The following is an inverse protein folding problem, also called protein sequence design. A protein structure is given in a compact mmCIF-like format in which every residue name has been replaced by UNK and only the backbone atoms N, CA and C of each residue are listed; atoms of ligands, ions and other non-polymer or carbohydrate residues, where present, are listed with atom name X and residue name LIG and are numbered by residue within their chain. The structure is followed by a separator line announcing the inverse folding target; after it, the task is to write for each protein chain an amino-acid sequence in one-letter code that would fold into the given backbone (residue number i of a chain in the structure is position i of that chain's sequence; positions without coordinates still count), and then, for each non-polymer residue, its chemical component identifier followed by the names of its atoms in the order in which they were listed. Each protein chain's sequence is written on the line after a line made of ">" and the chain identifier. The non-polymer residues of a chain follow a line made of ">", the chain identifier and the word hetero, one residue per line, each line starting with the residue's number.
data_IF_422060369981
#
_entry.id   IF_422060369981
#
_cell.length_a   1.000
_cell.length_b   1.000
_cell.length_c   1.000
_cell.angle_alpha   90.00
_cell.angle_beta   90.00
_cell.angle_gamma   90.00
#
_symmetry.space_group_name_H-M   'P 1'
#
loop_
_entity.id
_entity.type
_entity.pdbx_description
1 polymer ?
#
# COMPACT_ATOMS: atom_id res chain seq x y z
N UNK A 1 74.93 -21.28 -31.32
CA UNK A 1 74.19 -19.79 -30.55
C UNK A 1 73.41 -20.40 -30.55
N UNK A 2 72.63 -19.85 -28.86
CA UNK A 2 71.84 -20.72 -28.21
C UNK A 2 70.50 -19.89 -27.94
N UNK A 3 69.37 -20.48 -28.13
CA UNK A 3 67.84 -20.37 -27.86
C UNK A 3 67.21 -21.73 -27.48
N UNK A 4 67.11 -22.29 -26.53
CA UNK A 4 66.45 -21.99 -24.96
C UNK A 4 64.58 -22.16 -25.25
N UNK A 5 64.39 -23.56 -24.92
CA UNK A 5 62.91 -23.89 -24.52
C UNK A 5 62.18 -23.14 -23.57
N UNK A 6 61.12 -22.31 -23.49
CA UNK A 6 60.74 -22.00 -22.46
C UNK A 6 59.82 -22.98 -21.85
N UNK A 7 60.27 -24.19 -20.82
CA UNK A 7 59.06 -24.55 -19.70
C UNK A 7 58.26 -23.91 -19.19
N UNK A 8 56.89 -24.45 -19.60
CA UNK A 8 56.07 -23.72 -18.68
C UNK A 8 55.81 -23.50 -17.33
N UNK A 9 54.68 -22.50 -16.63
CA UNK A 9 54.02 -23.10 -15.28
C UNK A 9 52.85 -22.51 -15.50
N UNK A 10 51.52 -23.57 -16.13
CA UNK A 10 50.46 -23.24 -15.89
C UNK A 10 50.33 -22.90 -14.05
N UNK A 11 50.24 -21.55 -13.37
CA UNK A 11 49.46 -21.82 -11.63
C UNK A 11 47.78 -21.85 -12.45
N UNK A 12 47.38 -23.38 -11.84
CA UNK A 12 46.30 -23.47 -11.32
C UNK A 12 45.81 -23.04 -10.22
N UNK A 13 45.22 -22.02 -10.38
CA UNK A 13 44.44 -21.27 -9.26
C UNK A 13 43.01 -22.08 -9.24
N UNK A 14 43.31 -22.69 -8.10
CA UNK A 14 41.77 -23.54 -7.44
C UNK A 14 41.02 -22.34 -6.74
N UNK A 15 40.11 -21.77 -7.50
CA UNK A 15 39.31 -21.06 -6.96
C UNK A 15 38.13 -22.15 -6.07
N UNK A 16 38.27 -22.20 -4.93
CA UNK A 16 37.19 -22.55 -4.02
C UNK A 16 35.85 -21.95 -4.41
N UNK A 17 35.29 -22.60 -5.19
CA UNK A 17 33.69 -22.06 -5.62
C UNK A 17 32.93 -22.40 -4.55
N UNK A 18 32.65 -21.46 -3.44
CA UNK A 18 32.01 -21.92 -2.74
C UNK A 18 30.51 -22.18 -3.32
N UNK A 19 29.82 -23.39 -3.12
CA UNK A 19 28.75 -23.01 -3.70
C UNK A 19 27.37 -22.42 -2.70
N UNK A 20 26.50 -21.48 -3.34
CA UNK A 20 26.24 -20.86 -2.96
C UNK A 20 24.84 -21.53 -1.47
N UNK A 21 25.38 -21.01 -0.18
CA UNK A 21 24.33 -21.41 0.34
C UNK A 21 22.82 -21.41 0.48
N UNK A 22 22.28 -22.54 -0.06
CA UNK A 22 20.90 -22.73 -0.01
C UNK A 22 20.10 -22.22 1.36
N UNK A 23 19.79 -20.72 1.00
CA UNK A 23 19.14 -20.55 2.49
C UNK A 23 18.20 -21.12 2.71
N UNK A 24 18.10 -21.62 3.91
CA UNK A 24 16.60 -22.81 3.85
C UNK A 24 15.88 -22.03 3.96
N UNK A 25 15.11 -22.19 3.37
CA UNK A 25 13.54 -21.04 3.16
C UNK A 25 13.27 -21.19 4.80
N UNK A 26 12.78 -19.38 5.32
CA UNK A 26 12.39 -19.24 6.23
C UNK A 26 10.95 -20.18 7.02
N UNK A 27 11.23 -20.33 7.91
CA UNK A 27 9.40 -21.17 7.81
C UNK A 27 8.87 -20.10 7.70
N UNK A 28 7.43 -20.02 6.97
CA UNK A 28 6.65 -18.92 7.15
C UNK A 28 5.73 -18.47 8.38
N UNK A 29 5.77 -17.36 8.53
CA UNK A 29 5.16 -16.38 9.85
C UNK A 29 4.30 -17.07 9.86
N UNK A 30 3.69 -17.24 11.35
CA UNK A 30 2.14 -17.50 11.52
C UNK A 30 0.86 -16.45 10.61
N UNK A 31 -0.19 -16.73 10.43
CA UNK A 31 -1.22 -15.66 10.07
C UNK A 31 -1.55 -14.56 10.21
N UNK A 32 -1.19 -13.42 9.70
CA UNK A 32 -1.42 -12.21 10.34
C UNK A 32 -2.27 -11.18 9.26
N UNK A 33 -3.11 -10.42 10.38
CA UNK A 33 -3.51 -9.29 9.66
C UNK A 33 -2.94 -7.66 10.28
N UNK A 34 -2.46 -6.77 9.18
CA UNK A 34 -1.93 -5.46 9.94
C UNK A 34 -2.67 -4.34 9.48
N UNK A 35 -3.56 -3.94 10.28
CA UNK A 35 -4.53 -2.94 10.11
C UNK A 35 -3.85 -1.24 10.46
N UNK A 36 -4.11 -1.04 8.81
CA UNK A 36 -3.35 0.86 8.75
C UNK A 36 -4.40 1.52 8.78
N UNK A 37 -5.22 1.87 10.05
CA UNK A 37 -6.00 3.00 10.28
C UNK A 37 -5.54 4.61 9.76
N UNK A 38 -5.84 5.74 8.68
CA UNK A 38 -5.26 7.02 8.92
C UNK A 38 -6.17 7.74 8.14
N UNK A 39 -6.25 9.13 8.03
CA UNK A 39 -7.12 10.02 8.07
C UNK A 39 -7.30 10.26 6.17
N UNK A 40 -5.95 10.42 5.83
CA UNK A 40 -6.10 10.70 3.99
C UNK A 40 -5.79 9.60 3.33
N UNK A 41 -5.77 9.83 2.08
CA UNK A 41 -5.73 8.52 1.22
C UNK A 41 -3.52 8.28 1.00
N UNK A 42 -2.99 9.36 1.12
CA UNK A 42 -1.73 9.16 1.30
C UNK A 42 -0.55 8.73 2.46
N UNK A 43 -1.43 9.24 3.25
CA UNK A 43 -0.69 9.00 4.82
C UNK A 43 -0.21 7.70 5.39
N UNK A 44 -0.98 6.32 4.90
CA UNK A 44 -0.29 5.56 4.79
C UNK A 44 1.01 5.24 4.38
N UNK A 45 1.55 5.78 3.08
CA UNK A 45 2.45 5.86 1.83
C UNK A 45 3.71 6.81 2.51
N UNK A 46 3.41 7.58 3.31
CA UNK A 46 4.19 8.86 3.61
C UNK A 46 4.67 8.10 5.30
N UNK A 47 3.88 7.62 6.00
CA UNK A 47 4.11 7.40 7.53
C UNK A 47 4.27 5.88 7.80
N UNK A 48 3.73 4.68 7.19
CA UNK A 48 3.60 3.61 7.27
C UNK A 48 4.52 2.41 6.80
N UNK A 49 5.96 3.15 5.90
CA UNK A 49 6.65 2.36 5.62
C UNK A 49 8.11 2.33 6.51
N UNK A 50 8.46 0.87 6.70
CA UNK A 50 8.84 -0.23 5.46
C UNK A 50 7.49 -1.06 6.13
N UNK A 51 6.27 -0.90 7.34
CA UNK A 51 5.62 -1.88 7.86
C UNK A 51 4.56 -2.13 6.45
N UNK A 52 3.64 -1.48 5.76
CA UNK A 52 2.87 -1.54 4.94
C UNK A 52 3.55 -2.09 3.63
N UNK A 53 4.61 -1.75 3.20
CA UNK A 53 5.58 -2.88 2.26
C UNK A 53 5.66 -4.14 2.53
N UNK A 54 5.95 -4.14 3.63
CA UNK A 54 6.72 -6.01 4.66
C UNK A 54 4.89 -6.63 4.13
N UNK A 55 3.53 -5.91 4.82
CA UNK A 55 2.12 -6.70 5.48
C UNK A 55 2.45 -6.68 4.00
N UNK A 56 2.21 -6.11 2.44
CA UNK A 56 1.56 -6.47 1.34
C UNK A 56 2.49 -7.38 0.23
N UNK A 57 3.90 -8.08 0.85
CA UNK A 57 4.62 -8.61 0.25
C UNK A 57 5.01 -10.01 1.17
N UNK A 58 4.38 -10.13 2.36
CA UNK A 58 4.32 -11.51 2.96
C UNK A 58 3.37 -12.39 2.90
N UNK A 59 3.80 -14.02 2.52
CA UNK A 59 2.90 -14.45 1.63
C UNK A 59 1.69 -14.87 3.00
N UNK A 60 1.92 -15.21 4.41
CA UNK A 60 1.49 -15.00 4.98
C UNK A 60 0.51 -13.58 5.79
N UNK A 61 0.79 -12.94 5.67
CA UNK A 61 0.09 -11.14 6.09
C UNK A 61 -1.00 -10.84 5.28
N UNK A 62 -2.09 -9.81 5.97
CA UNK A 62 -2.80 -8.95 5.00
C UNK A 62 -3.10 -7.89 5.67
N UNK A 63 -2.58 -7.46 4.83
CA UNK A 63 -2.41 -5.86 4.81
C UNK A 63 -3.98 -5.00 4.76
N UNK A 64 -4.42 -4.42 5.92
CA UNK A 64 -5.67 -3.57 5.46
C UNK A 64 -5.61 -2.10 5.70
N UNK A 65 -5.93 -1.51 5.03
CA UNK A 65 -6.09 0.08 5.02
C UNK A 65 -7.16 0.51 4.69
N UNK A 66 -7.63 1.06 6.14
CA UNK A 66 -8.70 2.30 6.35
C UNK A 66 -8.57 3.27 6.14
N UNK A 67 -8.95 4.08 5.67
CA UNK A 67 -9.08 5.28 5.05
C UNK A 67 -10.27 6.27 5.85
N UNK A 68 -10.00 7.17 6.66
CA UNK A 68 -11.59 7.69 7.41
C UNK A 68 -12.00 8.51 6.72
N UNK A 69 -11.52 9.36 5.86
CA UNK A 69 -12.15 10.58 5.56
C UNK A 69 -11.76 10.68 4.42
N UNK A 70 -12.97 11.11 3.18
CA UNK A 70 -12.72 11.57 2.06
C UNK A 70 -11.61 11.97 1.62
N UNK A 71 -10.81 13.29 2.28
CA UNK A 71 -9.94 13.96 2.24
C UNK A 71 -10.41 14.79 1.13
N UNK A 72 -11.45 15.33 0.91
CA UNK A 72 -11.94 16.16 -0.03
C UNK A 72 -12.01 17.81 0.11
N UNK A 73 -10.98 18.11 1.43
CA UNK A 73 -10.63 19.17 1.62
C UNK A 73 -12.05 20.08 1.88
N UNK A 74 -13.05 19.81 2.18
CA UNK A 74 -14.38 20.21 2.42
C UNK A 74 -15.31 20.34 1.10
N UNK A 75 -14.63 19.98 0.06
CA UNK A 75 -15.18 20.40 -1.62
C UNK A 75 -16.31 18.96 -1.73
N UNK A 76 -16.76 18.57 -1.07
CA UNK A 76 -17.91 16.92 -1.10
C UNK A 76 -17.48 16.96 -2.10
N UNK A 77 -18.76 16.19 -3.01
CA UNK A 77 -19.06 16.00 -4.29
C UNK A 77 -18.25 16.64 -4.98
N UNK A 78 -17.97 18.22 -4.91
CA UNK A 78 -17.89 18.98 -5.90
C UNK A 78 -16.01 19.55 -6.35
N UNK A 79 -15.68 20.25 -7.04
CA UNK A 79 -14.64 20.11 -7.15
C UNK A 79 -14.09 21.15 -8.75
N UNK A 80 -13.21 22.02 -8.82
CA UNK A 80 -12.99 22.21 -10.59
C UNK A 80 -12.60 21.75 -11.14
N UNK A 81 -11.99 20.17 -10.45
CA UNK A 81 -12.33 19.79 -12.10
C UNK A 81 -13.49 18.37 -12.33
N UNK A 82 -13.06 18.08 -13.93
CA UNK A 82 -14.32 16.51 -14.10
C UNK A 82 -14.11 15.32 -13.20
N UNK A 83 -13.53 15.27 -12.00
CA UNK A 83 -13.96 14.11 -11.15
C UNK A 83 -13.66 14.55 -9.48
N UNK A 84 -14.58 13.99 -8.96
CA UNK A 84 -14.12 14.67 -7.90
C UNK A 84 -13.34 14.33 -6.70
N UNK A 85 -12.57 15.67 -6.14
CA UNK A 85 -11.05 15.72 -5.67
C UNK A 85 -10.79 14.28 -4.60
N UNK A 86 -12.02 13.46 -3.89
CA UNK A 86 -11.90 12.35 -3.14
C UNK A 86 -11.61 11.43 -4.05
N UNK A 87 -12.50 10.76 -5.16
CA UNK A 87 -12.12 10.10 -6.19
C UNK A 87 -11.08 10.07 -6.42
N UNK A 88 -10.48 11.13 -7.22
CA UNK A 88 -9.07 10.99 -7.45
C UNK A 88 -7.84 10.89 -6.11
N UNK A 89 -8.07 11.49 -5.13
CA UNK A 89 -7.18 10.75 -4.19
C UNK A 89 -7.49 9.16 -3.92
N UNK A 90 -8.45 8.38 -3.98
CA UNK A 90 -8.74 7.15 -3.63
C UNK A 90 -8.37 6.65 -4.66
N UNK A 91 -8.08 6.85 -5.92
CA UNK A 91 -7.36 5.94 -6.88
C UNK A 91 -6.11 6.41 -6.86
N UNK A 92 -5.38 7.22 -6.80
CA UNK A 92 -4.12 7.40 -6.02
C UNK A 92 -3.82 6.71 -4.95
N UNK A 93 -4.88 6.06 -4.11
CA UNK A 93 -4.05 5.54 -3.05
C UNK A 93 -4.08 4.16 -3.72
N UNK A 94 -5.68 3.55 -4.62
CA UNK A 94 -5.34 1.89 -5.31
C UNK A 94 -4.10 2.41 -6.15
N UNK A 95 -3.52 2.84 -6.67
CA UNK A 95 -2.61 3.09 -7.66
C UNK A 95 -1.30 2.37 -6.81
N UNK A 96 -0.69 3.14 -5.79
CA UNK A 96 0.43 3.41 -4.71
C UNK A 96 -0.03 1.44 -4.41
N UNK A 97 -1.28 1.03 -3.87
CA UNK A 97 -1.26 -0.51 -3.62
C UNK A 97 -0.91 -1.31 -4.48
N UNK A 98 -1.51 -1.32 -5.77
CA UNK A 98 -1.17 -2.15 -6.84
C UNK A 98 0.57 -1.84 -7.32
N UNK A 99 0.83 -0.72 -7.40
CA UNK A 99 2.76 -0.35 -7.49
C UNK A 99 3.58 -1.29 -6.35
N UNK A 100 3.15 -1.43 -5.26
CA UNK A 100 3.76 -2.10 -4.30
C UNK A 100 3.80 -3.48 -4.35
N UNK A 101 2.56 -3.97 -4.33
CA UNK A 101 2.32 -4.95 -4.41
C UNK A 101 3.01 -6.26 -5.99
N UNK A 102 3.20 -4.94 -6.64
CA UNK A 102 3.95 -5.58 -8.25
C UNK A 102 5.20 -5.06 -8.18
N UNK A 103 5.74 -4.52 -7.20
CA UNK A 103 7.32 -3.96 -6.90
C UNK A 103 8.02 -5.00 -6.41
N UNK A 104 7.69 -5.94 -5.92
CA UNK A 104 7.81 -6.99 -4.93
C UNK A 104 8.52 -8.39 -5.56
N UNK A 105 7.88 -8.39 -6.95
CA UNK A 105 8.40 -9.43 -7.50
C UNK A 105 8.16 -8.95 -9.33
N UNK A 106 8.88 -8.06 -10.12
CA UNK A 106 8.79 -7.41 -10.61
C UNK A 106 8.32 -8.46 -12.68
N UNK A 107 9.17 -9.67 -12.03
CA UNK A 107 9.26 -10.81 -13.35
C UNK A 107 7.39 -11.40 -13.00
N UNK A 108 6.74 -11.23 -11.83
CA UNK A 108 5.72 -11.54 -12.19
C UNK A 108 4.30 -10.23 -12.04
N UNK A 109 3.95 -9.91 -13.42
CA UNK A 109 3.45 -8.83 -13.81
C UNK A 109 1.71 -9.10 -12.88
N UNK A 110 1.42 -9.11 -11.58
CA UNK A 110 0.15 -9.45 -11.17
C UNK A 110 -0.83 -8.43 -11.63
N UNK A 111 -0.85 -7.61 -12.72
CA UNK A 111 -1.81 -7.02 -13.65
C UNK A 111 -2.43 -6.16 -12.83
N UNK A 112 -3.72 -5.15 -13.04
CA UNK A 112 -3.81 -4.01 -12.39
C UNK A 112 -5.45 -3.98 -11.93
N UNK A 113 -6.53 -5.34 -12.01
CA UNK A 113 -7.75 -5.27 -11.63
C UNK A 113 -7.76 -5.29 -10.59
N UNK A 114 -8.84 -4.58 -9.68
CA UNK A 114 -8.86 -4.63 -8.14
C UNK A 114 -10.23 -5.32 -7.87
N UNK A 115 -11.02 -6.34 -7.37
CA UNK A 115 -11.95 -6.70 -6.85
C UNK A 115 -12.93 -5.17 -5.59
N UNK A 116 -13.74 -4.54 -6.59
CA UNK A 116 -14.36 -3.41 -5.88
C UNK A 116 -15.83 -4.47 -5.29
N UNK A 117 -16.38 -3.80 -4.00
CA UNK A 117 -17.42 -4.14 -3.58
C UNK A 117 -17.70 -3.22 -2.87
N UNK A 118 -19.33 -3.08 -2.41
CA UNK A 118 -19.67 -2.20 -1.32
C UNK A 118 -20.12 -3.34 -0.26
N UNK A 119 -19.03 -3.14 1.24
CA UNK A 119 -19.33 -4.05 2.16
C UNK A 119 -20.16 -3.20 3.30
N UNK A 120 -21.11 -4.14 3.63
CA UNK A 120 -22.29 -3.53 4.51
C UNK A 120 -21.75 -3.82 5.96
N UNK A 121 -21.30 -3.18 7.10
CA UNK A 121 -20.80 -3.22 8.55
C UNK A 121 -21.93 -2.21 9.25
N UNK A 122 -22.51 -2.45 10.29
CA UNK A 122 -23.48 -1.80 10.70
C UNK A 122 -24.91 -1.00 10.24
N UNK A 123 -24.90 -1.62 9.29
CA UNK A 123 -26.12 -0.58 8.01
C UNK A 123 -25.87 0.26 7.71
N UNK A 124 -24.08 0.40 7.43
CA UNK A 124 -23.21 1.47 6.38
C UNK A 124 -22.92 0.92 5.60
N UNK A 125 -22.81 1.38 4.05
CA UNK A 125 -22.24 0.88 2.91
C UNK A 125 -20.35 1.21 3.01
N UNK A 126 -19.26 0.37 3.13
CA UNK A 126 -18.12 1.05 2.94
C UNK A 126 -17.59 0.54 1.42
N UNK A 127 -17.01 1.44 1.02
CA UNK A 127 -16.38 1.23 -0.19
C UNK A 127 -15.09 0.19 -0.01
N UNK A 128 -14.97 -0.89 -0.48
CA UNK A 128 -13.77 -2.04 -0.32
C UNK A 128 -13.23 -2.33 -1.39
N UNK A 129 -12.23 -2.47 -1.86
CA UNK A 129 -10.88 -2.45 -2.58
C UNK A 129 -10.31 -4.07 -1.90
N UNK A 130 -9.86 -4.74 -2.91
CA UNK A 130 -8.88 -6.04 -2.65
C UNK A 130 -8.07 -6.31 -4.06
N UNK A 131 -6.87 -6.26 -3.49
CA UNK A 131 -5.89 -6.93 -4.23
C UNK A 131 -4.26 -7.59 -4.06
N UNK A 132 -4.50 -8.92 -3.96
CA UNK A 132 -3.73 -9.69 -3.58
C UNK A 132 -3.48 -9.79 -2.15
N UNK A 133 -2.82 -9.08 -1.45
CA UNK A 133 -2.73 -9.46 0.23
C UNK A 133 -3.17 -8.23 0.80
N UNK A 134 -3.72 -7.31 0.36
CA UNK A 134 -3.86 -5.61 0.55
C UNK A 134 -5.35 -5.83 0.49
N UNK A 135 -6.18 -5.45 1.46
CA UNK A 135 -7.93 -4.45 1.21
C UNK A 135 -7.47 -3.49 1.75
N UNK A 136 -8.17 -2.67 0.64
CA UNK A 136 -8.68 -0.89 1.11
C UNK A 136 -10.12 -0.74 1.39
N UNK A 137 -10.39 -0.09 2.22
CA UNK A 137 -11.64 0.67 2.84
C UNK A 137 -11.89 2.50 3.01
N UNK A 138 -12.26 2.77 2.20
CA UNK A 138 -12.76 4.17 2.07
C UNK A 138 -14.11 4.49 2.88
N UNK A 139 -13.80 5.11 4.22
CA UNK A 139 -15.38 5.49 4.58
C UNK A 139 -15.91 6.69 4.86
N UNK A 140 -15.32 7.71 3.67
CA UNK A 140 -15.18 8.58 3.23
C UNK A 140 -16.14 9.92 4.04
N UNK A 141 -15.69 9.80 5.33
CA UNK A 141 -16.47 10.71 6.12
C UNK A 141 -16.18 12.06 5.42
N UNK A 142 -16.76 13.32 5.88
CA UNK A 142 -16.16 14.10 5.16
C UNK A 142 -15.32 15.26 6.08
N UNK A 143 -14.25 15.86 5.40
CA UNK A 143 -12.89 16.07 5.57
C UNK A 143 -13.48 17.75 6.25
N UNK A 144 -12.51 17.75 7.22
CA UNK A 144 -13.03 19.55 7.53
C UNK A 144 -11.93 20.72 6.40
N UNK A 145 -12.15 21.64 6.61
CA UNK A 145 -11.70 23.12 5.49
C UNK A 145 -11.46 24.22 6.62
N UNK A 146 -9.86 24.55 6.30
CA UNK A 146 -9.56 25.79 6.57
C UNK A 146 -9.55 26.98 5.67
N UNK A 147 -10.56 27.94 5.93
CA UNK A 147 -10.77 29.31 5.35
C UNK A 147 -10.24 30.04 5.62
N UNK A 148 -9.15 31.11 4.88
CA UNK A 148 -8.49 32.26 5.37
C UNK A 148 -7.81 31.70 6.78
N UNK A 149 -6.93 30.85 6.98
CA UNK A 149 -6.18 30.06 8.38
C UNK A 149 -7.45 30.25 9.34
N UNK A 150 -8.62 29.98 9.37
CA UNK A 150 -9.66 30.22 9.98
C UNK A 150 -9.99 28.75 9.84
N UNK A 151 -10.26 27.45 10.62
CA UNK A 151 -11.00 26.20 10.48
C UNK A 151 -12.05 25.85 10.29
N UNK A 152 -12.75 26.25 8.72
CA UNK A 152 -14.10 26.60 8.61
C UNK A 152 -14.63 25.21 8.25
N UNK A 153 -15.36 24.74 9.73
CA UNK A 153 -16.23 23.38 9.61
C UNK A 153 -17.36 23.37 9.28
N UNK A 154 -18.52 23.57 7.89
CA UNK A 154 -19.68 22.89 8.06
C UNK A 154 -19.61 21.41 8.51
N UNK A 155 -18.50 20.85 9.09
CA UNK A 155 -18.19 19.76 9.33
C UNK A 155 -17.69 18.84 10.56
N UNK A 156 -17.77 20.13 11.69
CA UNK A 156 -17.22 19.52 12.91
C UNK A 156 -17.35 17.90 13.34
N UNK A 157 -18.28 17.21 13.19
CA UNK A 157 -18.91 16.28 13.53
C UNK A 157 -18.95 14.56 12.86
N UNK A 158 -17.87 15.12 11.42
CA UNK A 158 -17.66 13.96 11.20
C UNK A 158 -17.47 12.38 11.59
N UNK A 159 -16.55 12.38 12.53
CA UNK A 159 -16.20 11.65 13.79
C UNK A 159 -17.21 11.36 14.95
N UNK A 160 -18.04 12.11 15.21
CA UNK A 160 -19.27 12.83 16.37
C UNK A 160 -20.42 10.99 15.54
N UNK A 161 -20.35 12.24 14.16
CA UNK A 161 -21.58 11.41 13.72
C UNK A 161 -21.43 9.25 13.15
N UNK A 162 -19.98 9.21 12.84
CA UNK A 162 -19.57 7.98 12.75
C UNK A 162 -20.00 7.05 13.78
N UNK A 163 -19.58 7.91 15.03
CA UNK A 163 -19.57 7.52 16.26
C UNK A 163 -21.08 7.04 16.96
N UNK A 164 -21.92 8.09 16.17
CA UNK A 164 -23.67 8.17 16.84
C UNK A 164 -24.24 7.12 15.39
N UNK A 165 -23.68 6.54 14.69
CA UNK A 165 -24.26 5.95 13.20
C UNK A 165 -25.19 6.54 12.27
N UNK A 166 -24.75 8.00 12.31
CA UNK A 166 -25.35 9.12 11.72
C UNK A 166 -24.46 8.94 10.46
N UNK A 167 -22.84 8.29 10.05
CA UNK A 167 -22.17 8.28 9.02
C UNK A 167 -21.67 7.05 8.74
N UNK A 168 -21.49 6.95 7.45
CA UNK A 168 -20.61 5.64 6.92
C UNK A 168 -20.81 5.18 5.68
#
# INVERSE_FOLDING_TARGET
>A
MKRAFAAGLLALVSACVSAPAEQAARPPSPPMVSVFAVAHQDDWQLFMNPEAFHAMNEPQEKAVFIHVTAGDAGAGAGGPGPVPYYLAREEGALRAVRFMANAADPAIGRGAQMQSTMAMRGGHGVQRYAYRNAVVYFLRLPDGNIVNGTVYTPHPESLTRLRSGEAA
#
